data_IF_018879257365
#
_entry.id   IF_018879257365
#
_cell.length_a   1.000
_cell.length_b   1.000
_cell.length_c   1.000
_cell.angle_alpha   90.00
_cell.angle_beta   90.00
_cell.angle_gamma   90.00
#
_symmetry.space_group_name_H-M   'P 1'
#
loop_
_entity.id
_entity.type
_entity.pdbx_description
1 polymer ?
#
# COMPACT_ATOMS: atom_id res chain seq x y z
N UNK A 1 8.49 -28.71 23.24
CA UNK A 1 9.14 -27.75 22.96
C UNK A 1 8.97 -26.72 21.97
N UNK A 2 8.25 -25.66 22.82
CA UNK A 2 8.08 -24.16 22.02
C UNK A 2 7.77 -23.43 20.46
N UNK A 3 6.95 -23.36 20.34
CA UNK A 3 6.14 -22.33 20.89
C UNK A 3 6.17 -20.80 20.06
N UNK A 4 4.92 -21.63 19.08
CA UNK A 4 4.76 -20.37 18.27
C UNK A 4 3.88 -19.45 18.82
N UNK A 5 4.46 -18.27 19.21
CA UNK A 5 3.69 -16.79 20.05
C UNK A 5 2.70 -16.49 18.70
N UNK A 6 1.44 -16.71 18.98
CA UNK A 6 0.51 -16.18 18.75
C UNK A 6 0.26 -14.72 18.66
N UNK A 7 1.81 -13.98 18.96
CA UNK A 7 1.75 -12.17 18.59
C UNK A 7 1.07 -11.70 17.70
N UNK A 8 0.25 -10.18 18.10
CA UNK A 8 0.12 -9.37 17.36
C UNK A 8 -0.86 -9.39 16.48
N UNK A 9 -2.12 -9.29 17.42
CA UNK A 9 -3.15 -8.27 16.54
C UNK A 9 -4.03 -8.41 15.61
N UNK A 10 -5.02 -9.26 15.56
CA UNK A 10 -5.75 -9.30 14.85
C UNK A 10 -6.82 -8.55 14.62
N UNK A 11 -6.50 -7.11 13.83
CA UNK A 11 -7.52 -6.03 13.52
C UNK A 11 -7.49 -6.31 11.85
N UNK A 12 -8.26 -5.85 11.61
CA UNK A 12 -8.52 -5.78 9.84
C UNK A 12 -7.19 -4.95 9.55
N UNK A 13 -5.68 -5.54 9.38
CA UNK A 13 -5.16 -4.86 8.80
C UNK A 13 -5.36 -4.59 7.52
N UNK A 14 -5.70 -3.19 7.24
CA UNK A 14 -6.52 -2.14 6.11
C UNK A 14 -5.36 -2.45 5.08
N UNK A 15 -5.47 -3.63 4.14
CA UNK A 15 -4.14 -4.07 3.28
C UNK A 15 -3.99 -3.25 2.18
N UNK A 16 -2.94 -2.58 2.62
CA UNK A 16 -2.63 -1.21 1.69
C UNK A 16 -1.71 -1.91 0.72
N UNK A 17 -2.16 -3.25 0.64
CA UNK A 17 -1.24 -4.17 -0.75
C UNK A 17 -2.67 -3.98 -1.72
N UNK A 18 -3.73 -3.88 -0.85
CA UNK A 18 -4.21 -3.55 -2.46
C UNK A 18 -4.69 -2.20 -3.23
N UNK A 19 -4.26 -1.37 -2.40
CA UNK A 19 -3.77 -0.15 -3.03
C UNK A 19 -2.86 -0.13 -4.36
N UNK A 20 -1.84 -0.89 -3.76
CA UNK A 20 -0.66 -1.36 -4.95
C UNK A 20 -1.60 -2.18 -6.09
N UNK A 21 -1.91 -3.15 -5.86
CA UNK A 21 -2.70 -4.46 -6.52
C UNK A 21 -3.62 -3.62 -7.56
N UNK A 22 -4.29 -2.18 -7.13
CA UNK A 22 -5.08 -1.96 -7.61
C UNK A 22 -4.53 -0.50 -8.62
N UNK A 23 -3.16 0.08 -7.90
CA UNK A 23 -2.57 1.06 -8.38
C UNK A 23 -1.68 0.46 -10.29
N UNK A 24 -1.12 -1.62 -10.06
CA UNK A 24 -0.84 -1.73 -10.75
C UNK A 24 -1.88 -2.50 -11.87
N UNK A 25 -2.58 -2.69 -11.47
CA UNK A 25 -3.51 -3.10 -12.65
C UNK A 25 -4.11 -1.71 -13.63
N UNK A 26 -4.20 -0.54 -13.07
CA UNK A 26 -4.15 0.44 -13.70
C UNK A 26 -3.49 0.83 -15.26
N UNK A 27 -2.15 0.83 -14.38
CA UNK A 27 -1.13 1.08 -15.41
C UNK A 27 -1.05 0.06 -16.44
N UNK A 28 -1.36 -1.20 -16.02
CA UNK A 28 -1.41 -2.15 -17.13
C UNK A 28 -2.58 -1.81 -17.70
N UNK A 29 -3.62 -1.21 -17.44
CA UNK A 29 -4.56 -0.70 -18.76
C UNK A 29 -4.28 0.46 -19.45
N UNK A 30 -3.16 0.77 -19.48
CA UNK A 30 -2.70 2.11 -20.04
C UNK A 30 -3.62 3.67 -18.54
N UNK A 31 -4.35 3.47 -17.88
CA UNK A 31 -4.62 3.91 -17.03
C UNK A 31 -3.90 4.69 -15.69
N UNK A 32 -3.06 5.63 -16.55
CA UNK A 32 -1.92 6.41 -15.68
C UNK A 32 -2.56 7.02 -14.31
N UNK A 33 -4.13 8.10 -14.44
CA UNK A 33 -4.17 8.56 -13.99
C UNK A 33 -4.74 8.07 -12.95
N UNK A 34 -5.90 7.02 -13.16
CA UNK A 34 -5.94 6.05 -12.16
C UNK A 34 -5.18 4.87 -11.14
N UNK A 35 -4.05 4.83 -11.61
CA UNK A 35 -2.97 4.44 -11.07
C UNK A 35 -2.78 5.19 -10.09
N UNK A 36 -2.37 7.01 -10.46
CA UNK A 36 -1.86 7.48 -9.42
C UNK A 36 -2.74 7.67 -8.06
N UNK A 37 -3.82 7.93 -8.40
CA UNK A 37 -5.05 8.34 -7.30
C UNK A 37 -5.08 6.77 -5.93
N UNK A 38 -4.85 5.19 -6.53
CA UNK A 38 -4.54 4.32 -5.73
C UNK A 38 -3.45 4.42 -5.03
N UNK A 39 -1.76 4.53 -6.13
CA UNK A 39 -1.14 4.82 -4.94
C UNK A 39 -1.08 5.90 -4.32
N UNK A 40 -1.61 7.32 -4.95
CA UNK A 40 -1.90 8.52 -3.51
C UNK A 40 -2.90 8.24 -2.80
N UNK A 41 -3.75 7.54 -2.25
CA UNK A 41 -4.81 6.60 -1.43
C UNK A 41 -4.13 5.59 -0.77
N UNK A 42 -3.21 4.51 -0.76
CA UNK A 42 -2.51 4.27 -0.16
C UNK A 42 -1.43 4.84 0.77
N UNK A 43 -0.89 5.88 -0.22
CA UNK A 43 0.32 6.76 0.65
C UNK A 43 -0.80 7.50 2.05
N UNK A 44 -1.72 8.20 2.11
CA UNK A 44 -2.68 8.80 2.59
C UNK A 44 -2.99 7.94 3.92
N UNK A 45 -3.55 6.34 3.60
CA UNK A 45 -3.62 5.48 4.36
C UNK A 45 -2.58 5.14 5.81
N UNK A 46 -1.38 4.76 4.69
CA UNK A 46 0.01 4.32 5.54
C UNK A 46 0.67 5.18 6.35
N UNK A 47 0.20 6.70 5.70
CA UNK A 47 0.36 7.98 7.08
C UNK A 47 -0.18 7.63 8.15
N UNK A 48 -1.71 7.94 7.99
CA UNK A 48 -2.79 7.71 8.84
C UNK A 48 -2.65 6.71 9.94
N UNK A 49 -2.20 5.52 9.36
CA UNK A 49 -1.63 3.92 10.01
C UNK A 49 -0.14 3.96 10.87
N UNK A 50 0.57 5.45 10.45
CA UNK A 50 2.26 5.19 10.97
C UNK A 50 2.91 4.68 10.41
N UNK A 51 2.65 3.74 9.12
CA UNK A 51 3.52 2.37 7.90
C UNK A 51 4.10 2.87 7.48
N UNK A 52 5.38 3.52 8.16
CA UNK A 52 6.83 4.38 7.57
C UNK A 52 7.02 3.10 6.41
N UNK A 53 6.98 1.76 6.51
CA UNK A 53 7.63 1.03 5.20
C UNK A 53 6.64 1.16 4.38
N UNK A 54 5.42 1.38 4.14
CA UNK A 54 4.53 1.22 2.84
C UNK A 54 3.85 3.17 2.50
N UNK A 55 4.21 3.87 3.59
CA UNK A 55 4.85 5.22 3.38
C UNK A 55 6.02 5.34 1.89
N UNK A 56 6.74 4.66 2.49
CA UNK A 56 8.18 4.89 1.20
C UNK A 56 7.71 4.15 0.25
N UNK A 57 6.96 2.48 0.69
CA UNK A 57 6.88 2.36 -1.16
C UNK A 57 5.81 2.97 -2.30
N UNK A 58 5.00 3.35 -1.81
CA UNK A 58 3.74 4.40 -2.18
C UNK A 58 4.51 5.39 -2.86
N UNK A 59 5.67 6.44 -2.00
CA UNK A 59 5.86 7.66 -2.14
C UNK A 59 7.15 7.23 -3.45
N UNK A 60 7.72 5.90 -3.18
CA UNK A 60 8.33 5.33 -4.90
C UNK A 60 7.91 4.93 -5.89
N UNK A 61 6.60 4.80 -5.75
CA UNK A 61 5.97 4.17 -6.90
C UNK A 61 5.21 5.51 -7.65
N UNK A 62 4.79 6.59 -6.90
CA UNK A 62 4.33 7.72 -7.46
C UNK A 62 5.28 8.35 -8.14
N UNK A 63 7.08 8.42 -7.58
CA UNK A 63 7.71 9.11 -8.23
C UNK A 63 8.42 8.23 -9.34
N UNK A 64 7.67 6.65 -9.70
CA UNK A 64 8.55 6.42 -10.46
C UNK A 64 7.41 6.23 -11.94
N UNK A 65 6.34 7.14 -11.47
CA UNK A 65 5.45 7.53 -12.72
C UNK A 65 5.33 8.91 -13.41
N UNK A 66 6.10 10.17 -12.61
CA UNK A 66 6.08 11.07 -13.26
C UNK A 66 7.47 11.22 -14.04
#
# INVERSE_FOLDING_TARGET
>A
MNGTNFTAANFPQTDLNVYIEMGNSAIKGGDEMECLKWYSKGLSMARELKNHEKEQQFSSLIITMM
#
